data_IF_746844990777
#
_entry.id   IF_746844990777
#
_cell.length_a   1.000
_cell.length_b   1.000
_cell.length_c   1.000
_cell.angle_alpha   90.00
_cell.angle_beta   90.00
_cell.angle_gamma   90.00
#
_symmetry.space_group_name_H-M   'P 1'
#
loop_
_entity.id
_entity.type
_entity.pdbx_description
1 polymer ?
#
# COMPACT_ATOMS: atom_id res chain seq x y z
N UNK A 1 22.06 -1.08 3.29
CA UNK A 1 21.28 -0.29 2.32
C UNK A 1 22.10 1.06 2.38
N UNK A 2 21.96 1.02 0.81
CA UNK A 2 22.23 2.45 0.05
C UNK A 2 21.11 3.63 0.43
N UNK A 3 22.31 4.82 0.49
CA UNK A 3 21.18 5.72 1.08
C UNK A 3 19.51 6.17 -0.16
N UNK A 4 20.00 5.51 -1.53
CA UNK A 4 18.83 5.82 -2.18
C UNK A 4 18.03 4.68 -2.53
N UNK A 5 18.30 3.41 -1.75
CA UNK A 5 17.47 2.42 -1.32
C UNK A 5 16.64 2.39 -0.26
N UNK A 6 17.50 3.03 1.06
CA UNK A 6 16.50 3.15 1.51
C UNK A 6 14.97 4.50 1.56
N UNK A 7 15.87 5.29 0.48
CA UNK A 7 14.99 6.01 0.36
C UNK A 7 13.38 6.04 -0.33
N UNK A 8 13.59 4.95 -1.44
CA UNK A 8 13.11 4.53 -2.33
C UNK A 8 11.69 3.38 -0.97
N UNK A 9 12.83 2.67 -0.16
CA UNK A 9 11.56 1.74 0.61
C UNK A 9 11.37 2.74 1.75
N UNK A 10 11.55 3.37 2.19
CA UNK A 10 10.89 4.91 2.87
C UNK A 10 10.15 5.03 2.05
N UNK A 11 9.88 5.94 1.05
CA UNK A 11 8.94 6.31 0.12
C UNK A 11 7.57 4.61 -0.24
N UNK A 12 7.55 4.26 -0.57
CA UNK A 12 7.30 2.48 -0.51
C UNK A 12 6.45 2.86 0.34
N UNK A 13 6.92 2.21 2.13
CA UNK A 13 6.64 2.09 2.77
C UNK A 13 5.27 3.39 3.71
N UNK A 14 5.64 4.65 3.58
CA UNK A 14 4.95 5.65 3.77
C UNK A 14 4.15 5.98 2.92
N UNK A 15 3.90 5.53 1.29
CA UNK A 15 2.62 5.41 0.16
C UNK A 15 2.13 4.37 0.44
N UNK A 16 2.46 2.89 1.09
CA UNK A 16 1.23 1.82 1.45
C UNK A 16 0.44 2.21 2.63
N UNK A 17 1.49 2.78 3.31
CA UNK A 17 0.83 2.95 4.84
C UNK A 17 -0.72 4.03 4.91
N UNK A 18 -0.08 4.92 4.10
CA UNK A 18 -1.03 5.86 3.27
C UNK A 18 -2.57 5.63 2.79
N UNK A 19 -2.60 4.18 2.48
CA UNK A 19 -3.50 3.70 1.24
C UNK A 19 -4.34 3.09 2.79
N UNK A 20 -3.59 2.38 3.43
CA UNK A 20 -4.02 1.39 4.72
C UNK A 20 -4.40 2.15 5.41
N UNK A 21 -4.24 3.02 5.80
CA UNK A 21 -4.74 4.03 6.71
C UNK A 21 -6.36 4.78 6.23
N UNK A 22 -6.38 4.93 5.15
CA UNK A 22 -7.19 5.29 4.27
C UNK A 22 -8.75 4.46 4.30
N UNK A 23 -8.34 3.57 5.01
CA UNK A 23 -9.50 2.15 5.29
C UNK A 23 -10.28 3.09 6.54
N UNK A 24 -9.86 3.93 7.06
CA UNK A 24 -11.19 4.45 7.85
C UNK A 24 -12.43 4.15 7.15
N UNK A 25 -13.37 3.15 6.84
CA UNK A 25 -14.63 2.93 7.09
C UNK A 25 -15.00 3.53 8.07
N UNK A 26 -15.27 4.82 7.79
CA UNK A 26 -15.81 5.91 8.50
C UNK A 26 -17.73 5.49 8.67
N UNK A 27 -17.45 5.11 9.78
CA UNK A 27 -19.41 4.79 10.23
C UNK A 27 -20.22 6.19 9.40
N UNK A 28 -19.86 6.26 7.85
CA UNK A 28 -20.79 6.77 6.47
C UNK A 28 -21.07 5.67 5.92
N UNK A 29 -22.50 5.62 6.16
CA UNK A 29 -23.23 4.03 5.70
C UNK A 29 -23.61 3.93 3.92
N UNK A 30 -22.56 4.71 3.44
CA UNK A 30 -22.91 4.73 2.07
C UNK A 30 -21.76 4.59 0.42
N UNK A 31 -20.50 3.96 1.41
CA UNK A 31 -19.50 3.74 0.38
C UNK A 31 -18.60 2.11 0.85
N UNK A 32 -18.62 1.46 0.35
CA UNK A 32 -17.48 -0.03 0.37
C UNK A 32 -17.98 -0.94 1.50
N UNK A 33 -18.72 -1.21 2.39
CA UNK A 33 -19.30 -2.33 3.30
C UNK A 33 -19.69 -3.20 2.83
N UNK A 34 -20.42 -3.37 1.49
CA UNK A 34 -21.37 -4.28 1.04
C UNK A 34 -20.25 -5.74 0.67
N UNK A 35 -18.85 -4.90 0.55
CA UNK A 35 -17.86 -6.36 -0.07
C UNK A 35 -17.62 -7.16 1.10
N UNK A 36 -18.13 -6.92 2.47
CA UNK A 36 -17.37 -7.39 3.69
C UNK A 36 -18.66 -7.82 4.16
N UNK A 37 -19.57 -8.43 4.26
CA UNK A 37 -20.48 -9.22 4.93
C UNK A 37 -20.43 -10.11 5.89
N UNK A 38 -19.35 -10.29 6.72
CA UNK A 38 -19.35 -11.15 7.48
C UNK A 38 -18.11 -10.64 9.07
N UNK A 39 -19.08 -10.27 10.10
CA UNK A 39 -18.54 -9.20 11.09
C UNK A 39 -16.78 -9.55 11.58
N UNK A 40 -16.91 -11.30 11.51
CA UNK A 40 -15.85 -12.15 12.36
C UNK A 40 -14.58 -11.64 11.64
N UNK A 41 -14.96 -11.91 10.19
CA UNK A 41 -13.50 -11.34 9.16
C UNK A 41 -13.67 -10.01 9.08
N UNK A 42 -14.46 -8.84 9.30
CA UNK A 42 -13.78 -7.53 9.13
C UNK A 42 -12.92 -7.28 10.45
N UNK A 43 -13.63 -8.55 11.72
CA UNK A 43 -12.74 -7.92 13.11
C UNK A 43 -11.19 -8.18 12.71
N UNK A 44 -11.15 -9.41 12.35
CA UNK A 44 -9.86 -10.13 12.65
C UNK A 44 -8.80 -9.41 11.09
N UNK A 45 -9.73 -8.85 9.62
CA UNK A 45 -9.01 -7.71 9.11
C UNK A 45 -8.42 -6.57 9.59
N UNK A 46 -9.13 -6.08 10.36
CA UNK A 46 -9.35 -4.86 11.38
C UNK A 46 -7.85 -4.91 12.24
N UNK A 47 -7.38 -6.06 12.90
CA UNK A 47 -6.77 -5.94 13.72
C UNK A 47 -4.83 -6.41 12.96
N UNK A 48 -5.20 -6.98 11.89
CA UNK A 48 -4.21 -7.55 11.03
C UNK A 48 -3.91 -5.83 10.09
N UNK A 49 -4.68 -5.44 9.69
CA UNK A 49 -4.82 -3.70 9.33
C UNK A 49 -3.78 -2.76 10.31
N UNK A 50 -4.61 -3.07 11.17
CA UNK A 50 -3.56 -2.02 12.27
C UNK A 50 -2.33 -2.41 12.78
N UNK A 51 -2.00 -3.67 12.85
CA UNK A 51 -0.64 -4.34 12.44
C UNK A 51 0.01 -4.05 11.77
N UNK A 52 -0.09 -3.92 10.38
CA UNK A 52 0.73 -3.66 9.36
C UNK A 52 0.90 -2.15 9.20
N UNK A 53 -0.36 -1.34 9.50
CA UNK A 53 -0.20 0.23 9.54
C UNK A 53 0.81 0.46 10.67
N UNK A 54 1.01 -0.16 11.96
CA UNK A 54 1.66 0.20 13.13
C UNK A 54 3.65 -0.24 12.34
N UNK A 55 3.85 -1.46 11.98
CA UNK A 55 4.86 -2.20 11.19
C UNK A 55 5.59 -0.94 10.06
N UNK A 56 4.74 -0.45 9.09
CA UNK A 56 5.12 0.32 8.24
C UNK A 56 5.25 1.52 8.90
N UNK A 57 4.38 2.25 9.64
CA UNK A 57 4.89 3.96 10.31
C UNK A 57 6.14 3.91 10.86
N UNK A 58 6.60 2.49 11.69
CA UNK A 58 7.80 2.31 12.02
C UNK A 58 9.23 2.71 11.27
N UNK A 59 8.84 2.58 10.01
CA UNK A 59 9.66 2.76 8.80
C UNK A 59 9.45 4.11 8.08
N UNK A 60 8.27 4.52 7.97
CA UNK A 60 7.59 5.68 7.17
C UNK A 60 6.72 6.20 7.14
N UNK A 61 6.19 7.18 7.47
CA UNK A 61 4.62 7.60 6.92
C UNK A 61 4.56 8.65 6.20
N UNK A 62 3.69 9.30 5.13
CA UNK A 62 3.40 10.56 4.37
C UNK A 62 4.08 11.49 5.11
N UNK A 63 3.32 11.97 6.61
CA UNK A 63 4.11 13.16 7.75
C UNK A 63 6.10 12.81 7.86
N UNK A 64 6.20 11.71 7.66
CA UNK A 64 7.82 11.89 7.96
C UNK A 64 8.51 11.84 6.58
N UNK A 65 7.69 11.68 5.64
CA UNK A 65 8.34 11.79 4.21
C UNK A 65 8.31 13.73 3.65
N UNK A 66 7.57 14.18 4.01
CA UNK A 66 6.69 15.53 4.24
C UNK A 66 8.00 16.32 5.15
N UNK A 67 8.09 15.80 6.44
CA UNK A 67 9.12 16.31 7.33
C UNK A 67 10.65 16.37 6.66
N UNK A 68 10.76 15.18 6.47
CA UNK A 68 11.97 15.29 5.17
C UNK A 68 12.64 15.72 4.49
N UNK A 69 11.25 16.14 3.38
CA UNK A 69 11.60 17.02 2.22
C UNK A 69 12.05 18.92 2.67
N UNK A 70 10.90 18.77 4.21
CA UNK A 70 10.51 20.22 4.34
C UNK A 70 12.46 20.20 5.22
N UNK A 71 12.69 19.73 6.33
CA UNK A 71 13.82 19.73 6.61
C UNK A 71 15.72 19.30 6.63
N UNK A 72 15.44 18.75 5.25
CA UNK A 72 16.55 18.64 4.76
C UNK A 72 17.05 19.83 4.62
N UNK A 73 18.50 19.45 4.99
CA UNK A 73 20.00 20.49 4.56
C UNK A 73 20.15 20.07 3.07
N UNK A 74 20.08 19.25 2.86
CA UNK A 74 20.56 18.77 1.16
C UNK A 74 19.15 18.67 0.34
N UNK A 75 19.40 19.71 -0.63
CA UNK A 75 18.15 20.19 -1.91
C UNK A 75 18.29 18.37 -2.11
N UNK A 76 19.37 17.59 -2.76
CA UNK A 76 19.70 16.81 -3.63
C UNK A 76 18.64 15.73 -2.81
N UNK A 77 18.41 15.55 -1.60
CA UNK A 77 17.92 14.16 -0.66
C UNK A 77 16.36 14.50 -0.26
N UNK A 78 15.87 15.95 -0.51
CA UNK A 78 14.61 16.53 -0.25
C UNK A 78 14.02 16.50 -1.82
N UNK A 79 14.82 16.26 -2.93
CA UNK A 79 14.48 15.61 -4.29
C UNK A 79 13.75 14.42 -4.11
N UNK A 80 14.80 13.68 -3.97
CA UNK A 80 14.89 12.03 -3.63
C UNK A 80 13.51 11.38 -3.09
N UNK A 81 13.87 11.81 -1.85
CA UNK A 81 12.23 11.50 -1.61
C UNK A 81 10.75 12.20 -1.76
N UNK A 82 10.77 13.57 -2.52
CA UNK A 82 10.01 14.07 -3.48
C UNK A 82 9.85 13.24 -4.81
N UNK A 83 10.95 12.96 -5.21
CA UNK A 83 10.62 12.42 -6.82
C UNK A 83 10.19 10.79 -6.31
N UNK A 84 10.68 10.20 -5.43
CA UNK A 84 9.93 8.95 -5.31
C UNK A 84 8.58 8.66 -5.17
N UNK A 85 8.36 9.58 -4.07
CA UNK A 85 6.81 9.36 -3.43
C UNK A 85 6.09 10.04 -4.90
N UNK A 86 6.36 11.16 -5.66
CA UNK A 86 6.01 11.83 -6.98
C UNK A 86 5.65 10.08 -8.06
N UNK A 87 6.77 9.54 -7.67
CA UNK A 87 7.08 8.37 -9.12
C UNK A 87 5.68 7.48 -8.70
N UNK A 88 5.35 7.39 -7.98
CA UNK A 88 4.44 6.23 -6.98
C UNK A 88 2.70 6.81 -7.63
N UNK A 89 2.93 8.08 -6.81
CA UNK A 89 1.48 9.04 -7.93
C UNK A 89 1.15 8.35 -9.07
N UNK A 90 1.92 8.75 -9.86
CA UNK A 90 1.96 8.86 -11.35
C UNK A 90 1.79 7.29 -11.58
N UNK A 91 2.69 6.95 -11.04
CA UNK A 91 1.83 5.17 -11.41
C UNK A 91 0.84 5.12 -11.24
N UNK A 92 -0.10 5.04 -9.58
CA UNK A 92 -1.39 4.89 -9.33
C UNK A 92 -2.18 5.52 -10.31
N UNK A 93 -2.10 6.59 -10.80
CA UNK A 93 -2.79 7.57 -11.90
C UNK A 93 -2.95 6.82 -13.28
N UNK A 94 -1.67 6.14 -13.44
CA UNK A 94 -1.63 5.94 -14.97
C UNK A 94 -2.32 4.02 -15.06
N UNK A 95 -2.48 3.59 -13.94
CA UNK A 95 -2.90 2.09 -13.72
C UNK A 95 -4.01 1.59 -13.18
N UNK A 96 -4.85 3.14 -12.61
CA UNK A 96 -5.97 3.20 -12.04
C UNK A 96 -6.91 4.37 -12.69
N UNK A 97 -8.04 4.01 -13.73
CA UNK A 97 -8.26 5.11 -14.60
C UNK A 97 -9.75 6.01 -13.47
N UNK A 98 -9.47 7.59 -13.89
CA UNK A 98 -10.66 7.99 -12.64
C UNK A 98 -11.88 7.76 -13.07
N UNK A 99 -12.17 7.36 -11.93
CA UNK A 99 -13.89 7.38 -11.35
C UNK A 99 -13.95 6.03 -11.75
N UNK A 100 -13.06 4.92 -11.32
CA UNK A 100 -12.95 3.81 -11.20
C UNK A 100 -13.01 3.22 -9.88
N UNK A 101 -13.98 2.66 -9.77
CA UNK A 101 -13.80 1.99 -8.49
C UNK A 101 -12.84 0.70 -7.74
N UNK A 102 -11.87 1.38 -7.10
CA UNK A 102 -10.87 0.74 -5.94
C UNK A 102 -10.66 0.35 -4.63
N UNK A 103 -10.18 -0.40 -3.99
CA UNK A 103 -10.28 -0.58 -2.58
C UNK A 103 -8.39 0.18 -2.19
N UNK A 104 -8.61 1.41 -1.57
CA UNK A 104 -7.06 1.82 -1.25
C UNK A 104 -6.37 0.90 -0.84
N UNK A 105 -6.76 0.08 0.34
CA UNK A 105 -5.93 -0.67 0.76
C UNK A 105 -5.89 -1.97 0.56
N UNK A 106 -6.71 -2.36 -0.34
CA UNK A 106 -6.57 -3.88 -1.18
C UNK A 106 -5.49 -3.43 -2.06
N UNK A 107 -5.48 -2.83 -2.37
CA UNK A 107 -4.11 -2.20 -3.55
C UNK A 107 -2.47 -1.95 -2.90
N UNK A 108 -2.56 -1.47 -1.78
CA UNK A 108 -1.79 -1.19 -0.82
C UNK A 108 -1.03 -2.43 -0.06
N UNK A 109 -1.91 -3.82 0.29
CA UNK A 109 -1.71 -5.15 0.61
C UNK A 109 -1.19 -5.65 -0.65
N UNK A 110 -1.86 -5.61 -1.73
CA UNK A 110 -0.98 -5.80 -2.70
C UNK A 110 0.25 -5.51 -3.62
N UNK A 111 0.67 -4.04 -3.37
CA UNK A 111 2.20 -3.58 -3.36
C UNK A 111 3.06 -4.55 -2.03
N UNK A 112 2.16 -4.57 -1.54
CA UNK A 112 3.52 -5.17 -0.11
C UNK A 112 3.44 -6.91 -0.40
N UNK A 113 2.70 -7.67 -1.23
CA UNK A 113 2.74 -9.02 -1.52
C UNK A 113 3.63 -8.87 -2.74
N UNK A 114 2.99 -8.27 -3.93
CA UNK A 114 4.47 -8.45 -4.61
C UNK A 114 5.94 -7.74 -4.69
N UNK A 115 6.04 -6.79 -3.58
CA UNK A 115 7.43 -6.53 -2.72
C UNK A 115 7.43 -7.43 -2.05
N UNK A 116 7.28 -8.66 -1.07
CA UNK A 116 7.71 -9.58 -0.85
C UNK A 116 8.09 -11.02 -1.69
N UNK A 117 7.36 -10.80 -2.82
CA UNK A 117 7.27 -12.16 -3.57
C UNK A 117 8.89 -11.57 -4.43
N UNK A 118 8.90 -10.34 -4.82
CA UNK A 118 10.10 -10.02 -5.96
C UNK A 118 11.61 -9.53 -4.92
N UNK A 119 11.50 -9.30 -4.04
CA UNK A 119 12.40 -8.52 -2.91
C UNK A 119 12.71 -9.53 -2.23
N UNK A 120 13.30 -10.79 -2.14
CA UNK A 120 13.92 -11.28 -1.54
C UNK A 120 14.36 -11.31 0.43
N UNK A 121 14.45 -10.35 0.78
CA UNK A 121 14.42 -9.66 2.02
C UNK A 121 13.60 -9.01 2.79
N UNK A 122 12.75 -10.12 3.25
CA UNK A 122 11.27 -9.49 4.13
C UNK A 122 12.14 -9.16 5.63
N UNK A 123 13.32 -8.91 5.95
CA UNK A 123 13.72 -8.95 7.18
C UNK A 123 13.32 -7.03 7.38
N UNK A 124 13.37 -6.35 6.22
CA UNK A 124 13.22 -4.66 6.38
C UNK A 124 11.95 -4.58 6.23
N UNK A 125 10.80 -5.44 6.75
CA UNK A 125 9.27 -5.16 6.57
C UNK A 125 9.34 -5.85 7.86
N UNK A 126 8.97 -5.65 9.10
CA UNK A 126 8.38 -6.42 9.68
C UNK A 126 7.13 -6.89 9.69
N UNK A 127 6.29 -7.56 9.07
CA UNK A 127 5.05 -8.19 8.20
C UNK A 127 5.42 -9.26 7.73
N UNK A 128 4.93 -10.49 7.97
CA UNK A 128 5.04 -11.70 7.30
C UNK A 128 4.02 -11.78 6.12
N UNK A 129 4.89 -12.58 5.07
CA UNK A 129 4.09 -12.47 4.04
C UNK A 129 2.42 -13.65 3.69
N UNK A 130 2.61 -14.49 4.67
CA UNK A 130 1.05 -15.37 4.90
C UNK A 130 0.21 -14.86 5.60
N UNK A 131 0.58 -13.73 6.80
CA UNK A 131 -0.57 -12.57 7.21
C UNK A 131 -1.27 -11.77 6.20
N UNK A 132 -0.50 -11.15 5.42
CA UNK A 132 -0.88 -10.48 4.00
C UNK A 132 -1.70 -10.68 3.33
N UNK A 133 -1.15 -12.24 2.60
CA UNK A 133 -2.14 -13.34 1.93
C UNK A 133 -3.23 -13.80 2.44
N UNK A 134 -3.54 -13.83 3.79
CA UNK A 134 -4.41 -14.21 3.87
C UNK A 134 -5.54 -12.81 4.47
N UNK A 135 -5.30 -11.55 4.39
CA UNK A 135 -6.02 -10.60 4.33
C UNK A 135 -6.32 -10.12 2.97
N UNK A 136 -5.62 -10.65 2.43
CA UNK A 136 -5.92 -10.30 0.38
C UNK A 136 -7.02 -11.33 0.17
N UNK A 137 -7.01 -12.79 -0.13
CA UNK A 137 -7.38 -13.67 0.01
C UNK A 137 -9.21 -13.99 0.23
N UNK A 138 -9.67 -13.00 1.17
CA UNK A 138 -10.91 -12.80 2.28
C UNK A 138 -11.44 -11.68 1.26
N UNK A 139 -10.72 -10.76 0.38
CA UNK A 139 -11.64 -9.59 -0.76
C UNK A 139 -11.56 -10.38 -1.57
N UNK A 140 -10.74 -11.48 -2.36
CA UNK A 140 -11.67 -11.94 -3.72
C UNK A 140 -13.12 -13.20 -3.65
N UNK A 141 -13.52 -13.18 -1.91
CA UNK A 141 -14.21 -14.47 -1.69
C UNK A 141 -16.39 -13.57 -2.10
N UNK A 142 -16.40 -12.32 -2.93
CA UNK A 142 -17.31 -11.43 -2.97
C UNK A 142 -17.88 -11.37 -4.35
N UNK A 143 -19.17 -11.88 -5.21
CA UNK A 143 -19.66 -11.37 -6.42
C UNK A 143 -18.33 -11.27 -7.30
N UNK A 144 -18.78 -11.92 -8.53
CA UNK A 144 -18.45 -11.80 -9.96
C UNK A 144 -17.76 -10.67 -10.16
N UNK A 145 -18.62 -9.50 -10.44
CA UNK A 145 -17.94 -8.26 -10.20
C UNK A 145 -17.13 -7.68 -9.20
N UNK A 146 -17.37 -8.03 -8.24
CA UNK A 146 -15.72 -7.50 -7.12
C UNK A 146 -14.45 -8.32 -8.04
N UNK A 147 -14.78 -9.49 -8.20
CA UNK A 147 -13.70 -10.43 -8.64
C UNK A 147 -12.83 -9.42 -9.36
N UNK A 148 -13.89 -9.23 -10.57
CA UNK A 148 -13.06 -7.86 -11.80
C UNK A 148 -12.04 -6.78 -10.99
N UNK A 149 -13.28 -6.25 -10.40
CA UNK A 149 -11.84 -5.19 -9.49
C UNK A 149 -10.98 -5.88 -8.76
N UNK A 150 -11.17 -6.47 -8.05
CA UNK A 150 -10.03 -7.45 -7.44
C UNK A 150 -8.75 -7.59 -8.22
N UNK A 151 -9.26 -8.14 -8.81
CA UNK A 151 -7.80 -8.90 -10.13
C UNK A 151 -7.56 -7.72 -10.56
N UNK A 152 -8.34 -6.66 -11.34
CA UNK A 152 -7.24 -5.44 -12.07
C UNK A 152 -6.73 -4.50 -10.77
N UNK A 153 -7.29 -4.46 -9.62
CA UNK A 153 -6.09 -4.41 -8.44
C UNK A 153 -5.18 -4.50 -8.19
N UNK A 154 -5.34 -6.24 -8.20
CA UNK A 154 -4.16 -6.82 -7.87
C UNK A 154 -2.93 -6.97 -9.11
N UNK A 155 -3.19 -6.78 -10.43
CA UNK A 155 -2.40 -6.28 -11.93
C UNK A 155 -1.84 -5.20 -11.51
N UNK A 156 -2.76 -4.36 -11.07
CA UNK A 156 -2.33 -3.10 -10.97
C UNK A 156 -1.06 -2.31 -10.14
N UNK A 157 -1.48 -3.53 -9.35
CA UNK A 157 -0.37 -3.30 -7.65
C UNK A 157 0.81 -4.19 -7.94
N UNK A 158 0.45 -5.10 -8.73
CA UNK A 158 2.19 -5.90 -9.58
C UNK A 158 3.13 -4.83 -10.56
N UNK A 159 1.86 -3.91 -11.05
CA UNK A 159 2.71 -3.50 -12.37
C UNK A 159 3.35 -2.46 -11.72
N UNK A 160 2.70 -1.72 -10.78
CA UNK A 160 3.09 -0.04 -10.07
C UNK A 160 4.05 -0.47 -8.93
N UNK A 161 4.39 -1.84 -8.30
CA UNK A 161 5.17 -2.04 -7.86
C UNK A 161 6.56 -2.40 -8.40
N UNK A 162 6.85 -3.30 -9.50
CA UNK A 162 7.61 -3.86 -10.46
C UNK A 162 8.14 -2.12 -10.64
N UNK A 163 7.48 -1.90 -11.82
CA UNK A 163 7.73 -0.26 -12.37
C UNK A 163 8.58 0.32 -11.26
N UNK A 164 8.20 0.47 -10.11
CA UNK A 164 8.88 1.31 -8.93
C UNK A 164 10.06 0.78 -8.33
N UNK A 165 10.35 -0.21 -8.29
CA UNK A 165 11.40 -1.34 -8.07
C UNK A 165 12.75 -1.31 -8.92
N UNK A 166 12.36 -1.37 -10.76
CA UNK A 166 13.19 -1.01 -11.55
C UNK A 166 14.22 0.10 -11.43
N UNK A 167 15.11 -0.24 -12.45
CA UNK A 167 16.39 0.62 -11.78
C UNK A 167 16.04 1.34 -12.90
#
# INVERSE_FOLDING_TARGET
MKLSEKIKLECFCAFVHSRMIGLDIEKDDDVSTDIIKDKKIVEDLYKKKDQFVSELAKIATLQSINQKIENSRSGMIAKMYSSNYTKLLNLIEKNIAAGQEYIPAFLGGCMLVTYFENDKNEEKINIKLDDLILVINHFETKSEDNKKTVLNMMKAAHIITEKYWSK
#
